data_IF_580576327540
#
_entry.id   IF_580576327540
#
_cell.length_a   1.000
_cell.length_b   1.000
_cell.length_c   1.000
_cell.angle_alpha   90.00
_cell.angle_beta   90.00
_cell.angle_gamma   90.00
#
_symmetry.space_group_name_H-M   'P 1'
#
loop_
_entity.id
_entity.type
_entity.pdbx_description
1 polymer ?
#
# COMPACT_ATOMS: atom_id res chain seq x y z
N UNK A 1 10.03 32.47 -7.01
CA UNK A 1 10.55 30.98 -7.19
C UNK A 1 10.65 30.48 -8.74
N UNK A 2 9.25 30.13 -9.15
CA UNK A 2 9.52 29.17 -10.14
C UNK A 2 9.72 30.38 -11.48
N UNK A 3 9.75 31.47 -11.38
CA UNK A 3 10.02 32.62 -12.13
C UNK A 3 11.42 32.86 -12.56
N UNK A 4 11.99 32.56 -11.50
CA UNK A 4 13.61 32.69 -11.46
C UNK A 4 14.14 31.79 -12.19
N UNK A 5 13.65 30.14 -11.77
CA UNK A 5 13.89 29.24 -12.31
C UNK A 5 13.70 29.02 -13.87
N UNK A 6 12.97 29.08 -14.43
CA UNK A 6 12.61 29.52 -15.57
C UNK A 6 12.98 30.54 -16.67
N UNK A 7 13.73 31.25 -15.48
CA UNK A 7 14.86 32.54 -16.13
C UNK A 7 16.22 31.82 -16.27
N UNK A 8 16.54 31.23 -15.39
CA UNK A 8 17.33 30.46 -15.23
C UNK A 8 17.70 28.93 -16.18
N UNK A 9 16.99 28.86 -16.44
CA UNK A 9 16.90 27.69 -17.32
C UNK A 9 17.13 28.27 -18.70
N UNK A 10 16.29 29.39 -19.41
CA UNK A 10 16.54 30.39 -20.67
C UNK A 10 17.61 30.70 -20.88
N UNK A 11 18.70 30.88 -19.65
CA UNK A 11 19.95 31.30 -20.06
C UNK A 11 21.09 30.59 -20.49
N UNK A 12 20.98 29.68 -19.31
CA UNK A 12 22.07 28.17 -19.14
C UNK A 12 20.66 26.48 -19.37
N UNK A 13 20.15 26.41 -20.44
CA UNK A 13 19.04 25.12 -20.79
C UNK A 13 20.54 24.22 -20.22
N UNK A 14 22.03 23.80 -20.06
CA UNK A 14 22.61 22.45 -19.46
C UNK A 14 23.00 22.47 -17.98
N UNK A 15 22.14 23.55 -17.43
CA UNK A 15 22.26 24.00 -15.87
C UNK A 15 21.09 22.95 -15.71
N UNK A 16 21.43 21.56 -15.53
CA UNK A 16 20.79 20.48 -14.80
C UNK A 16 19.88 20.44 -14.16
N UNK A 17 20.87 21.05 -12.32
CA UNK A 17 20.47 20.88 -11.43
C UNK A 17 19.21 21.75 -11.49
N UNK A 18 19.26 23.35 -12.04
CA UNK A 18 18.06 23.80 -12.33
C UNK A 18 16.55 23.56 -12.43
N UNK A 19 16.28 21.90 -13.01
CA UNK A 19 15.48 21.13 -13.40
C UNK A 19 14.98 20.31 -12.27
N UNK A 20 15.86 20.19 -11.08
CA UNK A 20 15.93 19.64 -10.32
C UNK A 20 14.85 20.22 -9.36
N UNK A 21 15.25 21.35 -9.50
CA UNK A 21 14.42 22.54 -8.19
C UNK A 21 13.16 22.60 -9.33
N UNK A 22 13.23 22.95 -10.44
CA UNK A 22 11.88 23.18 -11.25
C UNK A 22 10.70 21.99 -10.87
N UNK A 23 11.70 20.78 -10.73
CA UNK A 23 10.82 19.15 -10.97
C UNK A 23 9.95 19.64 -9.38
N UNK A 24 10.82 20.33 -8.53
CA UNK A 24 10.49 20.16 -7.02
C UNK A 24 9.34 21.26 -7.00
N UNK A 25 9.00 22.04 -7.37
CA UNK A 25 7.80 23.32 -7.56
C UNK A 25 7.10 22.75 -7.90
N UNK A 26 7.21 21.98 -9.35
CA UNK A 26 5.93 21.48 -9.97
C UNK A 26 5.00 20.33 -9.04
N UNK A 27 5.91 19.36 -8.41
CA UNK A 27 5.72 18.13 -7.47
C UNK A 27 4.73 19.08 -6.81
N UNK A 28 5.34 20.16 -6.24
CA UNK A 28 4.40 20.59 -4.94
C UNK A 28 2.81 21.28 -5.85
N UNK A 29 3.17 21.91 -6.68
CA UNK A 29 2.30 22.63 -7.54
C UNK A 29 1.03 21.14 -8.05
N UNK A 30 1.40 20.01 -7.32
CA UNK A 30 0.67 18.99 -8.02
C UNK A 30 0.42 18.80 -9.65
N UNK A 31 1.24 19.35 -10.62
CA UNK A 31 1.76 19.11 -12.07
C UNK A 31 2.81 17.73 -11.94
N UNK A 32 2.28 17.07 -12.19
CA UNK A 32 3.11 15.62 -11.68
C UNK A 32 3.29 15.35 -13.22
N UNK A 33 2.67 15.37 -14.27
CA UNK A 33 3.47 15.44 -15.44
C UNK A 33 4.43 16.41 -15.75
N UNK A 34 4.55 18.10 -15.64
CA UNK A 34 5.36 18.63 -15.74
C UNK A 34 6.78 18.33 -14.83
N UNK A 35 6.46 17.76 -13.67
CA UNK A 35 7.78 17.56 -12.57
C UNK A 35 8.40 16.16 -13.01
N UNK A 36 7.68 15.22 -13.97
CA UNK A 36 8.52 14.23 -14.19
C UNK A 36 9.56 14.66 -15.11
N UNK A 37 9.25 15.20 -16.55
CA UNK A 37 9.66 15.67 -17.18
C UNK A 37 10.80 16.65 -17.05
N UNK A 38 10.70 17.87 -15.42
CA UNK A 38 12.09 18.42 -15.35
C UNK A 38 12.99 17.45 -14.33
N UNK A 39 12.19 16.36 -13.56
CA UNK A 39 13.07 15.19 -12.93
C UNK A 39 14.23 14.21 -13.81
N UNK A 40 13.52 13.96 -15.05
CA UNK A 40 14.15 13.33 -16.09
C UNK A 40 15.18 13.85 -16.91
N UNK A 41 15.28 15.69 -16.87
CA UNK A 41 16.37 16.06 -17.62
C UNK A 41 17.15 16.00 -16.83
N UNK A 42 16.57 16.68 -14.86
CA UNK A 42 18.08 16.57 -13.71
C UNK A 42 18.87 15.22 -14.04
N UNK A 43 18.75 14.26 -14.00
CA UNK A 43 19.03 13.02 -14.08
C UNK A 43 20.64 13.03 -14.49
N UNK A 44 20.15 13.83 -15.68
CA UNK A 44 22.00 14.59 -16.13
C UNK A 44 22.66 14.57 -15.80
N UNK A 45 22.58 15.72 -14.75
CA UNK A 45 23.52 15.88 -13.73
C UNK A 45 23.93 15.08 -12.77
N UNK A 46 25.76 14.78 -12.44
CA UNK A 46 25.98 13.93 -11.79
C UNK A 46 25.39 13.86 -10.55
N UNK A 47 25.58 15.14 -9.61
CA UNK A 47 25.24 15.74 -8.26
C UNK A 47 23.80 15.44 -8.14
N UNK A 48 22.97 15.74 -8.98
CA UNK A 48 21.25 15.55 -8.80
C UNK A 48 20.93 14.33 -9.12
N UNK A 49 21.66 13.61 -9.54
CA UNK A 49 20.88 11.92 -10.77
C UNK A 49 20.24 11.27 -9.69
N UNK A 50 21.09 10.86 -8.61
CA UNK A 50 20.21 9.66 -7.48
C UNK A 50 19.08 10.52 -6.77
N UNK A 51 19.12 11.88 -6.67
CA UNK A 51 17.71 12.65 -5.87
C UNK A 51 16.82 12.61 -6.96
N UNK A 52 17.45 13.23 -7.92
CA UNK A 52 16.37 13.16 -9.21
C UNK A 52 15.39 12.02 -9.60
N UNK A 53 15.95 11.13 -9.55
CA UNK A 53 15.65 9.76 -9.68
C UNK A 53 14.79 9.20 -9.15
N UNK A 54 14.99 9.27 -7.40
CA UNK A 54 13.93 9.21 -6.03
C UNK A 54 13.22 10.55 -6.21
N UNK A 55 12.94 11.30 -6.64
CA UNK A 55 12.04 12.41 -6.74
C UNK A 55 11.05 12.07 -7.63
N UNK A 56 11.45 11.10 -9.22
CA UNK A 56 11.14 10.80 -10.02
C UNK A 56 10.18 9.77 -9.75
N UNK A 57 10.51 8.53 -8.68
CA UNK A 57 9.98 7.72 -8.48
C UNK A 57 8.54 8.22 -7.18
N UNK A 58 9.35 8.86 -6.96
CA UNK A 58 8.00 10.06 -5.74
C UNK A 58 6.92 10.74 -6.54
N UNK A 59 7.13 10.90 -7.83
CA UNK A 59 5.79 11.28 -8.58
C UNK A 59 5.17 10.62 -8.96
N UNK A 60 5.66 8.93 -9.08
CA UNK A 60 4.50 8.20 -10.00
C UNK A 60 4.08 7.53 -9.23
N UNK A 61 4.72 7.26 -7.52
CA UNK A 61 3.62 7.34 -6.24
C UNK A 61 2.56 8.11 -6.09
N UNK A 62 2.90 9.52 -6.81
CA UNK A 62 1.38 10.29 -6.43
C UNK A 62 0.69 9.95 -7.62
N UNK A 63 1.15 9.44 -8.59
CA UNK A 63 0.34 9.13 -10.22
C UNK A 63 -0.59 7.64 -9.70
N UNK A 64 -0.31 7.03 -8.71
CA UNK A 64 -0.52 5.62 -8.10
C UNK A 64 -0.11 4.46 -9.58
N UNK A 65 1.07 5.30 -9.83
CA UNK A 65 1.55 4.02 -11.22
C UNK A 65 2.84 3.30 -10.06
N UNK A 66 2.83 2.66 -9.32
CA UNK A 66 3.20 2.23 -7.79
C UNK A 66 4.18 1.00 -8.96
N UNK A 67 4.46 0.33 -9.85
CA UNK A 67 5.22 -0.38 -10.71
C UNK A 67 6.36 0.52 -11.21
N UNK A 68 6.59 1.42 -11.70
CA UNK A 68 7.13 2.50 -12.21
C UNK A 68 7.94 3.17 -10.89
N UNK A 69 7.33 3.53 -10.23
CA UNK A 69 7.98 4.01 -8.66
C UNK A 69 9.39 3.15 -7.95
N UNK A 70 8.96 2.23 -8.24
CA UNK A 70 9.48 0.82 -7.52
C UNK A 70 11.22 0.27 -8.83
N UNK A 71 10.78 0.56 -10.05
CA UNK A 71 11.87 0.85 -11.25
C UNK A 71 12.74 1.70 -10.80
N UNK A 72 12.24 2.77 -10.33
CA UNK A 72 12.79 4.28 -9.81
C UNK A 72 14.08 4.16 -9.25
N UNK A 73 13.12 3.65 -7.99
CA UNK A 73 14.03 3.54 -6.73
C UNK A 73 14.41 2.52 -6.75
N UNK A 74 14.69 1.60 -7.39
CA UNK A 74 15.61 0.00 -7.44
C UNK A 74 16.99 1.23 -8.65
N UNK A 75 16.76 1.86 -9.54
CA UNK A 75 17.96 2.58 -10.21
C UNK A 75 18.48 3.74 -9.11
N UNK A 76 17.81 3.78 -8.36
CA UNK A 76 18.79 4.87 -7.23
C UNK A 76 19.78 4.51 -6.18
N UNK A 77 19.11 3.69 -5.93
CA UNK A 77 19.82 2.36 -5.18
C UNK A 77 21.56 2.02 -5.38
N UNK A 78 20.75 1.79 -7.25
CA UNK A 78 21.40 1.12 -7.82
C UNK A 78 23.80 2.04 -8.12
N UNK A 79 22.98 3.06 -7.83
CA UNK A 79 24.03 4.48 -8.05
C UNK A 79 24.65 4.13 -6.55
N UNK A 80 24.70 3.73 -5.51
CA UNK A 80 25.48 3.99 -4.10
C UNK A 80 25.08 2.10 -4.11
N UNK A 81 25.99 1.09 -4.42
CA UNK A 81 25.93 -0.15 -4.09
C UNK A 81 26.00 -0.17 -2.62
N UNK A 82 27.27 0.68 -1.97
CA UNK A 82 27.43 0.33 -0.68
C UNK A 82 26.33 0.66 0.57
N UNK A 83 25.55 1.75 -0.08
CA UNK A 83 24.43 2.35 1.13
C UNK A 83 24.67 3.38 1.67
N UNK A 84 26.42 3.84 1.19
CA UNK A 84 27.11 5.00 2.08
C UNK A 84 25.72 6.09 2.39
N UNK A 85 24.97 6.19 1.81
CA UNK A 85 24.66 7.88 1.02
C UNK A 85 23.09 7.35 2.14
N UNK A 86 22.86 9.43 2.54
CA UNK A 86 21.43 9.18 3.09
C UNK A 86 20.76 9.18 2.12
N UNK A 87 20.78 9.19 0.27
CA UNK A 87 19.89 9.55 -1.25
C UNK A 87 18.99 7.81 -0.70
N UNK A 88 20.39 6.80 -0.94
CA UNK A 88 20.56 5.27 -0.80
C UNK A 88 19.14 4.95 0.29
N UNK A 89 19.07 5.20 1.46
CA UNK A 89 18.43 5.27 2.52
C UNK A 89 16.65 5.89 2.05
N UNK A 90 16.27 6.67 1.87
CA UNK A 90 15.34 6.82 1.36
C UNK A 90 14.84 6.52 -0.18
N UNK A 91 15.27 6.28 -0.84
CA UNK A 91 15.22 5.08 -2.06
C UNK A 91 14.91 3.55 -1.44
N UNK A 92 15.78 2.98 -0.54
CA UNK A 92 15.04 1.96 0.03
C UNK A 92 13.54 1.84 0.43
N UNK A 93 13.70 3.20 1.42
CA UNK A 93 12.42 3.35 2.32
C UNK A 93 11.05 3.49 1.72
N UNK A 94 11.05 4.69 0.38
CA UNK A 94 10.21 4.39 -0.76
C UNK A 94 10.04 3.21 -1.91
N UNK A 95 10.99 2.39 -1.56
CA UNK A 95 10.74 0.88 -2.28
C UNK A 95 10.05 -0.15 -1.29
N UNK A 96 10.37 0.14 -0.46
CA UNK A 96 9.63 -1.02 0.98
C UNK A 96 8.49 -0.39 0.75
N UNK A 97 7.72 0.90 1.10
CA UNK A 97 6.79 1.21 0.99
C UNK A 97 5.75 1.06 -0.37
N UNK A 98 6.99 1.38 -0.97
CA UNK A 98 6.08 0.70 -2.31
C UNK A 98 5.61 -0.89 -2.90
N UNK A 99 6.59 -1.91 -1.74
CA UNK A 99 6.23 -3.71 -1.84
C UNK A 99 5.30 -3.39 -1.26
N UNK A 100 4.90 -3.02 0.45
CA UNK A 100 4.17 -3.15 1.19
C UNK A 100 2.62 -2.38 0.72
N UNK A 101 2.47 -1.63 -0.12
CA UNK A 101 1.51 -1.10 -0.81
C UNK A 101 1.01 -2.22 -1.87
N UNK A 102 2.33 -2.97 -2.67
CA UNK A 102 1.85 -3.85 -3.55
C UNK A 102 1.61 -5.31 -2.90
N UNK A 103 1.83 -5.32 -1.86
CA UNK A 103 1.32 -6.72 -0.75
C UNK A 103 2.63 -7.51 -0.78
N UNK A 104 4.07 -6.97 -1.22
CA UNK A 104 5.08 -8.17 -1.82
C UNK A 104 5.93 -8.04 0.23
N UNK A 105 5.64 -8.33 0.79
CA UNK A 105 5.60 -7.94 2.47
C UNK A 105 7.16 -8.06 3.10
N UNK A 106 7.61 -9.61 2.46
CA UNK A 106 8.65 -9.92 2.37
C UNK A 106 9.64 -8.74 1.72
N UNK A 107 9.68 -8.74 0.71
CA UNK A 107 10.48 -7.87 0.01
C UNK A 107 11.07 -6.63 0.88
N UNK A 108 9.31 -5.85 1.27
CA UNK A 108 9.36 -4.49 2.27
C UNK A 108 10.67 -4.64 3.42
N UNK A 109 10.28 -5.91 4.06
CA UNK A 109 11.09 -6.28 5.47
C UNK A 109 12.47 -6.48 4.69
N UNK A 110 12.83 -6.94 4.14
CA UNK A 110 14.28 -6.99 3.49
C UNK A 110 14.81 -5.19 3.08
N UNK A 111 14.07 -4.49 2.43
CA UNK A 111 14.89 -3.40 2.49
C UNK A 111 14.43 -2.48 3.84
N UNK A 112 14.01 -2.27 4.54
CA UNK A 112 13.38 -2.10 5.98
C UNK A 112 14.56 -2.26 6.48
N UNK A 113 15.10 -3.53 7.09
CA UNK A 113 16.34 -4.71 7.46
C UNK A 113 17.26 -3.66 6.99
N UNK A 114 17.70 -3.34 5.87
CA UNK A 114 19.36 -3.10 5.47
C UNK A 114 18.79 -1.51 5.58
N UNK A 115 17.85 -0.97 5.92
CA UNK A 115 17.66 0.39 6.62
C UNK A 115 18.41 0.73 8.07
N UNK A 116 17.45 -0.55 8.54
CA UNK A 116 17.97 -0.45 9.95
C UNK A 116 19.52 -0.72 10.54
N UNK A 117 20.13 -1.89 9.58
CA UNK A 117 21.23 -2.09 9.76
C UNK A 117 22.48 -0.86 10.00
N UNK A 118 22.28 0.07 9.11
CA UNK A 118 22.60 1.19 8.67
C UNK A 118 22.27 2.55 9.47
N UNK A 119 21.07 2.57 10.14
CA UNK A 119 20.42 3.99 11.04
C UNK A 119 19.27 3.36 11.62
N UNK A 120 18.80 3.04 12.58
CA UNK A 120 18.00 2.36 13.62
C UNK A 120 16.92 3.78 13.77
N UNK A 121 17.55 4.74 13.81
CA UNK A 121 16.54 5.79 13.85
C UNK A 121 15.87 6.40 12.65
N UNK A 122 15.76 5.92 11.46
CA UNK A 122 15.80 6.34 10.31
C UNK A 122 13.85 6.17 9.54
N UNK A 123 13.65 7.28 10.21
CA UNK A 123 12.19 7.63 9.82
C UNK A 123 11.12 6.70 10.82
N UNK A 124 10.20 5.22 10.75
CA UNK A 124 9.43 4.68 11.31
C UNK A 124 9.87 3.33 11.67
N UNK A 125 11.19 3.22 10.48
CA UNK A 125 11.32 1.81 10.11
C UNK A 125 11.93 0.82 11.31
N UNK A 126 11.52 1.28 12.72
CA UNK A 126 11.69 0.46 14.07
C UNK A 126 10.36 0.00 13.81
N UNK A 127 9.76 0.89 13.90
CA UNK A 127 8.01 0.14 14.15
C UNK A 127 7.47 -0.73 13.20
N UNK A 128 8.07 -0.01 11.77
CA UNK A 128 7.94 -1.62 10.78
C UNK A 128 8.12 -2.54 10.73
N UNK A 129 9.04 -2.71 11.28
CA UNK A 129 9.91 -4.26 11.70
C UNK A 129 9.07 -4.58 12.90
N UNK A 130 9.08 -4.40 14.23
CA UNK A 130 8.50 -4.50 14.90
C UNK A 130 6.94 -5.15 15.11
N UNK A 131 6.02 -4.38 14.18
CA UNK A 131 5.14 -5.09 13.99
C UNK A 131 5.13 -6.08 12.43
N UNK A 132 6.08 -6.32 11.80
CA UNK A 132 5.89 -7.10 10.61
C UNK A 132 6.40 -8.87 11.35
N UNK A 133 7.58 -8.47 12.25
CA UNK A 133 7.85 -9.11 13.10
C UNK A 133 6.61 -9.97 14.23
N UNK A 134 6.30 -9.55 14.48
CA UNK A 134 4.71 -9.91 15.48
C UNK A 134 3.75 -10.76 14.99
N UNK A 135 3.72 -10.00 13.15
CA UNK A 135 3.11 -10.93 12.68
C UNK A 135 3.73 -12.29 11.92
N UNK A 136 5.10 -12.26 11.98
CA UNK A 136 5.78 -13.22 10.91
C UNK A 136 5.65 -14.47 12.45
N UNK A 137 5.76 -14.33 13.78
CA UNK A 137 5.34 -15.37 14.89
C UNK A 137 4.00 -15.56 14.41
N UNK A 138 3.25 -15.49 13.65
CA UNK A 138 2.10 -16.16 13.46
C UNK A 138 2.09 -16.66 12.10
N UNK A 139 2.37 -18.24 11.99
CA UNK A 139 2.50 -18.45 10.44
C UNK A 139 1.13 -18.29 9.96
N UNK A 140 -0.05 -18.62 10.65
CA UNK A 140 -1.61 -18.21 9.50
C UNK A 140 -1.85 -16.19 9.51
N UNK A 141 -1.36 -15.60 10.21
CA UNK A 141 -1.58 -14.51 10.24
C UNK A 141 -0.15 -13.90 8.97
N UNK A 142 0.72 -14.37 8.85
CA UNK A 142 1.80 -14.35 7.76
C UNK A 142 1.13 -14.74 6.03
N UNK A 143 0.85 -16.02 6.19
CA UNK A 143 0.15 -16.41 5.59
C UNK A 143 -1.06 -15.46 4.41
N UNK A 144 -1.56 -15.11 5.38
CA UNK A 144 -2.97 -14.30 5.30
C UNK A 144 -2.83 -12.63 4.60
N UNK A 145 -1.37 -12.73 5.31
CA UNK A 145 -0.71 -11.07 4.92
C UNK A 145 -0.19 -11.10 3.50
N UNK A 146 0.78 -12.51 3.13
CA UNK A 146 1.68 -12.10 2.31
C UNK A 146 0.67 -13.14 1.11
N UNK A 147 0.06 -14.22 1.17
CA UNK A 147 0.26 -15.00 0.06
C UNK A 147 -0.86 -14.76 -1.34
N UNK A 148 -0.58 -15.23 -2.51
CA UNK A 148 -1.13 -14.84 -3.36
C UNK A 148 -2.79 -14.41 -3.37
N UNK A 149 -3.45 -13.53 -4.14
CA UNK A 149 -4.74 -13.02 -4.40
C UNK A 149 -5.58 -14.86 -4.07
N UNK A 150 -5.08 -15.80 -4.72
CA UNK A 150 -6.03 -16.80 -4.78
C UNK A 150 -5.86 -17.43 -3.49
N UNK A 151 -4.63 -17.92 -2.67
CA UNK A 151 -4.78 -18.59 -2.02
C UNK A 151 -5.26 -17.59 -0.30
N UNK A 152 -5.21 -16.25 -0.52
CA UNK A 152 -6.36 -15.25 0.27
C UNK A 152 -7.44 -15.67 0.22
N UNK A 153 -8.15 -15.65 -0.87
CA UNK A 153 -9.44 -15.66 -1.24
C UNK A 153 -10.04 -17.38 -0.71
N UNK A 154 -9.21 -18.34 -0.58
CA UNK A 154 -9.37 -19.53 -0.37
C UNK A 154 -8.99 -19.63 1.15
N UNK A 155 -8.30 -18.66 1.93
CA UNK A 155 -8.58 -18.89 3.35
C UNK A 155 -9.90 -18.01 3.66
N UNK A 156 -10.68 -16.51 2.81
CA UNK A 156 -11.34 -16.53 3.41
C UNK A 156 -12.80 -17.26 3.20
N UNK A 157 -12.59 -18.00 2.50
CA UNK A 157 -13.91 -19.03 1.46
C UNK A 157 -13.73 -19.71 2.75
N UNK A 158 -12.61 -20.49 3.10
CA UNK A 158 -12.65 -21.76 3.79
C UNK A 158 -13.05 -20.87 5.64
N UNK A 159 -12.66 -20.05 6.03
CA UNK A 159 -13.40 -19.01 7.17
C UNK A 159 -14.96 -18.98 7.11
N UNK A 160 -15.48 -18.52 6.22
CA UNK A 160 -16.93 -18.43 6.05
C UNK A 160 -17.50 -20.09 6.27
N UNK A 161 -16.81 -21.13 4.98
CA UNK A 161 -17.48 -22.58 5.47
C UNK A 161 -17.30 -23.25 6.45
N UNK A 162 -16.01 -23.14 6.91
CA UNK A 162 -15.67 -24.08 8.32
C UNK A 162 -15.85 -23.57 9.23
N UNK A 163 -15.39 -22.19 9.78
CA UNK A 163 -15.76 -21.40 10.92
C UNK A 163 -17.25 -20.56 11.36
N UNK A 164 -17.74 -20.16 10.13
CA UNK A 164 -18.84 -20.08 10.25
C UNK A 164 -19.88 -20.39 9.78
N UNK A 165 -19.70 -22.25 9.19
CA UNK A 165 -20.93 -22.32 8.81
C UNK A 165 -21.67 -22.06 7.80
N UNK A 166 -21.50 -21.40 7.42
CA UNK A 166 -22.38 -20.29 5.96
C UNK A 166 -21.74 -20.96 5.01
N UNK A 167 -22.82 -20.82 3.82
CA UNK A 167 -22.94 -21.16 2.44
C UNK A 167 -22.82 -19.85 1.49
N UNK A 168 -21.89 -19.76 0.73
CA UNK A 168 -21.42 -18.63 -0.16
C UNK A 168 -21.98 -18.72 -1.21
N UNK A 169 -22.60 -17.36 -1.66
CA UNK A 169 -23.18 -17.19 -2.69
C UNK A 169 -22.69 -16.23 -3.45
N UNK A 170 -21.92 -15.41 -3.22
CA UNK A 170 -20.78 -14.51 -3.81
C UNK A 170 -19.21 -14.40 -3.48
N UNK A 171 -18.16 -13.94 -3.70
CA UNK A 171 -17.25 -13.26 -3.12
C UNK A 171 -16.66 -12.81 -4.43
N UNK A 172 -16.48 -11.37 -3.72
CA UNK A 172 -15.53 -9.90 -4.81
C UNK A 172 -14.28 -9.62 -4.35
N UNK A 173 -13.68 -9.91 -4.69
CA UNK A 173 -11.59 -9.24 -4.36
C UNK A 173 -12.01 -7.46 -4.58
N UNK A 174 -11.72 -7.16 -3.78
CA UNK A 174 -11.42 -5.80 -3.54
C UNK A 174 -10.38 -4.78 -3.23
N UNK A 175 -9.50 -3.84 -3.37
CA UNK A 175 -8.36 -3.60 -3.72
C UNK A 175 -7.56 -3.47 -2.18
N UNK A 176 -8.75 -3.53 -0.74
CA UNK A 176 -8.42 -3.38 0.37
C UNK A 176 -8.67 -5.30 0.85
N UNK A 177 -9.04 -6.08 0.61
CA UNK A 177 -9.15 -7.10 0.91
C UNK A 177 -10.25 -8.03 0.20
N UNK A 178 -11.10 -8.99 0.41
CA UNK A 178 -12.66 -9.64 -0.08
C UNK A 178 -13.61 -9.60 0.88
N UNK A 179 -14.63 -9.13 -0.21
CA UNK A 179 -16.55 -9.39 0.40
C UNK A 179 -16.54 -10.37 -0.02
N UNK A 180 -17.57 -10.99 0.53
CA UNK A 180 -18.11 -12.09 0.51
C UNK A 180 -19.83 -12.36 1.64
N UNK A 181 -20.74 -12.70 0.23
CA UNK A 181 -21.66 -13.04 0.71
C UNK A 181 -22.43 -14.30 0.63
N UNK A 182 -23.18 -14.79 2.08
CA UNK A 182 -23.22 -15.84 2.27
C UNK A 182 -24.98 -15.98 2.81
N UNK A 183 -25.03 -17.47 3.02
CA UNK A 183 -26.90 -18.23 3.67
C UNK A 183 -26.36 -19.21 4.89
N UNK A 184 -27.56 -18.82 5.56
CA UNK A 184 -27.51 -20.10 6.51
C UNK A 184 -27.42 -21.56 5.77
N UNK A 185 -26.48 -22.67 6.29
CA UNK A 185 -26.23 -24.06 5.37
C UNK A 185 -27.28 -24.54 5.66
N UNK A 186 -28.69 -24.35 6.37
CA UNK A 186 -30.21 -25.43 6.85
C UNK A 186 -30.64 -26.03 5.72
N UNK A 187 -30.00 -27.78 5.94
CA UNK A 187 -31.05 -28.31 4.94
C UNK A 187 -32.45 -28.36 5.38
N UNK A 188 -32.93 -28.03 3.84
CA UNK A 188 -34.53 -28.47 4.26
C UNK A 188 -34.98 -28.55 5.42
N UNK A 189 -35.88 -27.47 5.80
CA UNK A 189 -36.66 -27.07 6.58
C UNK A 189 -37.78 -27.16 5.85
N UNK A 190 -39.36 -27.64 5.88
CA UNK A 190 -40.11 -27.76 5.16
C UNK A 190 -41.18 -26.34 4.96
N UNK A 191 -40.92 -25.52 5.66
CA UNK A 191 -41.02 -24.59 5.70
C UNK A 191 -40.21 -23.75 5.16
N UNK A 192 -40.67 -23.05 4.15
CA UNK A 192 -40.03 -21.72 3.14
C UNK A 192 -39.86 -20.50 4.38
N UNK A 193 -38.59 -21.02 5.12
CA UNK A 193 -37.91 -20.04 5.84
C UNK A 193 -37.18 -19.26 4.80
N UNK A 194 -37.39 -17.61 4.56
CA UNK A 194 -36.11 -17.09 3.91
C UNK A 194 -34.93 -16.86 4.32
N UNK A 195 -34.09 -17.82 3.19
CA UNK A 195 -32.28 -17.60 4.06
C UNK A 195 -32.20 -16.53 4.53
N UNK A 196 -31.37 -16.54 5.36
CA UNK A 196 -30.85 -15.15 6.19
C UNK A 196 -29.75 -14.87 5.24
N UNK A 197 -29.20 -13.45 4.67
CA UNK A 197 -28.25 -13.00 4.42
C UNK A 197 -26.98 -12.38 5.29
N UNK A 198 -25.98 -12.61 4.79
CA UNK A 198 -24.94 -12.67 5.52
C UNK A 198 -23.90 -11.67 5.38
N UNK A 199 -23.27 -10.64 5.25
CA UNK A 199 -22.10 -9.72 4.62
C UNK A 199 -20.64 -9.94 5.45
N UNK A 200 -19.78 -10.24 4.50
CA UNK A 200 -18.35 -10.65 5.26
C UNK A 200 -17.43 -10.20 4.54
N UNK A 201 -16.77 -9.14 5.52
CA UNK A 201 -15.16 -8.62 5.02
C UNK A 201 -13.97 -9.13 5.11
N UNK A 202 -13.28 -9.27 4.78
CA UNK A 202 -11.98 -9.15 4.79
C UNK A 202 -10.93 -8.76 4.36
N UNK A 203 -10.41 -7.71 5.37
CA UNK A 203 -9.59 -6.61 5.45
C UNK A 203 -8.02 -6.95 5.43
N UNK A 204 -7.48 -7.06 4.53
CA UNK A 204 -6.16 -7.43 4.48
C UNK A 204 -5.00 -6.30 4.26
N UNK A 205 -5.34 -5.53 5.27
CA UNK A 205 -4.19 -4.04 5.23
C UNK A 205 -3.32 -4.01 6.26
N UNK A 206 -2.32 -3.51 6.52
CA UNK A 206 -1.64 -3.75 7.93
C UNK A 206 -2.02 -2.43 8.65
N UNK A 207 -2.90 -1.45 8.27
CA UNK A 207 -2.83 -0.84 9.12
C UNK A 207 -4.64 -0.72 9.73
N UNK A 208 -5.13 -0.45 11.12
CA UNK A 208 -6.23 -0.48 11.60
C UNK A 208 -7.60 -0.39 10.55
N UNK A 209 -8.46 -1.06 10.16
CA UNK A 209 -10.03 -0.47 9.76
C UNK A 209 -10.06 0.85 10.41
N UNK A 210 -10.22 1.76 9.71
CA UNK A 210 -11.21 2.95 9.89
C UNK A 210 -12.46 2.89 10.10
N UNK A 211 -13.42 3.96 10.33
CA UNK A 211 -14.43 4.28 10.88
C UNK A 211 -15.13 4.37 9.11
N UNK A 212 -14.77 5.38 8.20
CA UNK A 212 -15.16 5.46 7.03
C UNK A 212 -15.36 3.90 6.36
N UNK A 213 -14.22 2.74 6.69
CA UNK A 213 -14.76 1.49 6.26
C UNK A 213 -15.55 1.29 6.99
N UNK A 214 -16.21 1.22 7.98
CA UNK A 214 -17.43 0.72 8.33
C UNK A 214 -18.38 1.44 8.30
N UNK A 215 -18.72 2.37 7.93
CA UNK A 215 -19.45 3.27 7.67
C UNK A 215 -20.44 2.99 6.24
N UNK A 216 -18.74 2.46 4.95
CA UNK A 216 -19.65 1.98 3.49
C UNK A 216 -20.60 0.41 3.71
N UNK A 217 -19.44 -0.57 5.24
CA UNK A 217 -19.64 -1.59 5.10
C UNK A 217 -21.34 -2.11 5.75
N UNK A 218 -21.87 -0.71 6.22
CA UNK A 218 -23.21 -0.48 6.89
C UNK A 218 -24.16 -0.04 5.99
N UNK A 219 -24.14 0.93 5.00
CA UNK A 219 -24.74 1.06 3.83
C UNK A 219 -24.85 0.40 2.78
N UNK A 220 -23.78 -1.03 2.28
CA UNK A 220 -23.99 -1.90 1.74
C UNK A 220 -24.40 -2.80 2.12
N UNK A 221 -24.36 -3.27 3.89
CA UNK A 221 -25.40 -4.03 4.50
C UNK A 221 -26.84 -3.68 4.16
N UNK A 222 -27.08 -3.14 4.57
CA UNK A 222 -28.77 -1.79 4.25
C UNK A 222 -29.09 -2.31 2.65
N UNK A 223 -28.31 -1.70 1.72
CA UNK A 223 -28.35 -2.17 0.21
C UNK A 223 -29.14 -3.79 -0.10
N UNK A 224 -28.05 -4.69 1.14
CA UNK A 224 -28.32 -6.18 0.31
C UNK A 224 -29.38 -6.55 1.36
N UNK A 225 -30.15 -5.78 2.21
CA UNK A 225 -31.10 -6.25 3.44
C UNK A 225 -30.37 -7.39 3.87
N UNK A 226 -29.28 -7.73 4.39
CA UNK A 226 -28.35 -8.45 5.34
C UNK A 226 -28.93 -8.39 5.88
N UNK A 227 -29.11 -9.18 7.17
CA UNK A 227 -29.55 -9.53 8.81
C UNK A 227 -28.07 -9.24 9.72
N UNK A 228 -26.89 -9.39 9.62
CA UNK A 228 -25.89 -9.56 9.92
C UNK A 228 -24.31 -9.43 9.21
N UNK A 229 -23.31 -8.42 9.28
CA UNK A 229 -22.22 -8.26 9.04
C UNK A 229 -21.17 -9.04 10.05
N UNK A 230 -20.27 -9.19 9.06
CA UNK A 230 -18.95 -9.68 9.80
C UNK A 230 -17.84 -9.04 9.29
N UNK A 231 -17.34 -8.49 9.95
CA UNK A 231 -15.90 -7.79 9.24
C UNK A 231 -14.72 -8.51 10.33
N UNK A 232 -13.36 -9.17 9.27
CA UNK A 232 -12.16 -9.36 9.95
C UNK A 232 -11.60 -8.65 9.08
N UNK A 233 -10.20 -8.35 10.09
CA UNK A 233 -9.13 -7.44 10.18
C UNK A 233 -8.12 -8.19 10.85
N UNK A 234 -6.33 -8.33 9.79
CA UNK A 234 -5.05 -8.53 10.33
C UNK A 234 -4.82 -7.49 11.59
N UNK A 235 -4.90 -6.48 11.56
CA UNK A 235 -4.13 -5.26 12.25
C UNK A 235 -5.77 -4.62 13.08
N UNK A 236 -6.45 -5.34 13.09
CA UNK A 236 -7.44 -5.16 14.10
C UNK A 236 -8.08 -3.64 13.31
N UNK A 237 -8.95 -2.84 14.32
CA UNK A 237 -9.90 -1.94 14.64
C UNK A 237 -9.32 -0.73 15.37
N UNK A 238 -9.57 0.71 14.87
CA UNK A 238 -9.36 1.92 15.34
C UNK A 238 -10.24 1.84 16.24
N UNK A 239 -10.16 3.03 17.68
CA UNK A 239 -11.19 3.38 19.20
C UNK A 239 -12.23 3.42 18.07
N UNK A 240 -12.51 4.94 16.98
CA UNK A 240 -13.54 4.98 16.52
C UNK A 240 -14.59 4.19 15.96
N UNK A 241 -13.54 3.01 15.37
CA UNK A 241 -14.34 2.02 14.54
C UNK A 241 -15.30 0.75 14.90
N UNK A 242 -14.56 1.12 16.79
CA UNK A 242 -15.28 -0.17 17.65
C UNK A 242 -16.33 0.39 18.21
N UNK A 243 -16.61 1.63 18.14
CA UNK A 243 -18.21 2.41 18.58
C UNK A 243 -18.99 1.54 18.01
N UNK A 244 -19.10 1.31 16.33
CA UNK A 244 -20.04 1.05 15.45
C UNK A 244 -20.30 -0.33 15.74
#
# INVERSE_FOLDING_TARGET
AKKEIDIAIKLSPETYSSYYYLGKILKDAKDIAGALKAFEKAQRDSDFKQKAIIEHGSCYLLANRIDNAIVDFIRAIEIDKNDINQETLYARYFLASSYEKTRKIDKAIEQWDLIYKRNKNFRDVTAKLTEYKDLQSNDFLKDYLTCNNEKFIEICKNTVLKGLQLQILSCDEKKWGCQITAVDKKEDSWMAVRKQLYFIQFYREPNPVEDEHIRKSLDEMKTLNSVKGFLFSSSGFTHTSKRF
#
